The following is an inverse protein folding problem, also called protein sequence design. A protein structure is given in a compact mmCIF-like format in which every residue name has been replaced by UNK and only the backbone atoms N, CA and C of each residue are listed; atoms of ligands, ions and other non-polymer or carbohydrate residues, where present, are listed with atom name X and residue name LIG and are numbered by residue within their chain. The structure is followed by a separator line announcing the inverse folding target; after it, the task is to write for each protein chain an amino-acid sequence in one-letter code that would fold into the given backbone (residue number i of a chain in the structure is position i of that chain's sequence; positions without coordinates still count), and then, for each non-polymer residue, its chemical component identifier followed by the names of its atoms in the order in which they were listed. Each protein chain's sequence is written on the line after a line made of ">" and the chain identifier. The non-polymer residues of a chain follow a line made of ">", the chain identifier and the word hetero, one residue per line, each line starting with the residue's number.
data_IF_454259474396
#
_entry.id   IF_454259474396
#
_cell.length_a   1.000
_cell.length_b   1.000
_cell.length_c   1.000
_cell.angle_alpha   90.00
_cell.angle_beta   90.00
_cell.angle_gamma   90.00
#
_symmetry.space_group_name_H-M   'P 1'
#
loop_
_entity.id
_entity.type
_entity.pdbx_description
1 polymer ?
#
# COMPACT_ATOMS: atom_id res chain seq x y z
N UNK A 1 8.77 -6.92 3.23
CA UNK A 1 9.34 -7.24 4.20
C UNK A 1 10.28 -8.24 4.47
N UNK A 2 10.34 -9.43 3.78
CA UNK A 2 11.27 -10.51 3.62
C UNK A 2 11.66 -10.55 2.18
N UNK A 3 12.77 -10.20 1.93
CA UNK A 3 12.86 -9.79 0.45
C UNK A 3 13.91 -10.59 0.06
N UNK A 4 14.72 -11.76 0.87
CA UNK A 4 16.02 -12.28 0.53
C UNK A 4 15.70 -13.88 -0.82
N UNK A 5 15.87 -14.13 -1.60
CA UNK A 5 15.58 -15.10 -2.25
C UNK A 5 16.45 -16.40 -1.88
N UNK A 6 17.43 -16.65 -1.28
CA UNK A 6 18.16 -17.44 -0.64
C UNK A 6 17.34 -17.83 0.65
N UNK A 7 16.91 -17.03 1.88
CA UNK A 7 16.12 -17.25 2.68
C UNK A 7 15.12 -17.83 2.43
N UNK A 8 14.35 -17.17 1.00
CA UNK A 8 13.42 -17.81 0.38
C UNK A 8 13.42 -19.31 -0.22
N UNK A 9 14.68 -19.56 -0.10
CA UNK A 9 14.56 -21.14 -0.97
C UNK A 9 14.83 -22.13 -0.04
N UNK A 10 15.15 -21.40 1.42
CA UNK A 10 15.06 -22.40 2.79
C UNK A 10 14.20 -22.45 3.52
N UNK A 11 12.93 -21.74 3.22
CA UNK A 11 11.40 -21.67 3.34
C UNK A 11 10.56 -22.49 2.50
N UNK A 12 10.99 -22.38 0.99
CA UNK A 12 10.49 -23.28 0.24
C UNK A 12 10.51 -24.44 0.49
N UNK A 13 11.86 -24.91 0.89
CA UNK A 13 12.21 -26.56 0.64
C UNK A 13 11.75 -27.17 2.53
N UNK A 14 11.81 -25.99 3.36
CA UNK A 14 10.80 -26.78 4.62
C UNK A 14 9.27 -26.86 4.28
N UNK A 15 8.43 -25.60 3.65
CA UNK A 15 7.49 -26.18 3.26
C UNK A 15 6.95 -27.31 2.53
N UNK A 16 7.67 -27.85 1.77
CA UNK A 16 7.92 -28.61 0.83
C UNK A 16 7.72 -30.23 1.36
N UNK A 17 9.09 -29.85 2.49
CA UNK A 17 9.17 -31.34 3.24
C UNK A 17 7.85 -31.49 4.27
N UNK A 18 7.06 -30.05 4.93
CA UNK A 18 6.01 -30.45 5.73
C UNK A 18 4.75 -30.76 4.33
N UNK A 19 4.84 -30.32 3.53
CA UNK A 19 3.50 -31.50 2.38
C UNK A 19 3.72 -32.32 1.93
N UNK A 20 5.05 -32.76 1.51
CA UNK A 20 5.24 -34.14 0.95
C UNK A 20 5.02 -35.22 1.88
N UNK A 21 5.29 -35.27 3.53
CA UNK A 21 4.96 -35.56 4.72
C UNK A 21 3.66 -35.98 4.97
N UNK A 22 2.71 -35.17 4.55
CA UNK A 22 1.33 -34.18 4.93
C UNK A 22 0.16 -35.68 5.66
N UNK A 23 0.43 -37.04 5.25
CA UNK A 23 0.29 -38.12 5.39
C UNK A 23 0.65 -38.60 6.85
N UNK A 24 1.54 -38.54 6.89
CA UNK A 24 2.36 -38.91 8.29
C UNK A 24 2.30 -38.16 9.34
N UNK A 25 2.46 -36.99 9.36
CA UNK A 25 2.13 -36.12 9.84
C UNK A 25 0.74 -36.08 10.72
N UNK A 26 -0.76 -36.03 9.92
CA UNK A 26 -1.36 -35.96 9.99
C UNK A 26 -2.13 -36.88 11.39
N UNK A 27 -1.03 -37.86 11.19
CA UNK A 27 -1.42 -38.81 12.07
C UNK A 27 -0.54 -38.86 13.33
N UNK A 28 -0.16 -38.03 13.42
CA UNK A 28 0.77 -38.22 14.69
C UNK A 28 0.38 -36.38 15.33
N UNK A 29 -0.03 -36.99 16.90
CA UNK A 29 0.07 -35.78 17.72
C UNK A 29 1.26 -34.88 17.94
N UNK A 30 1.34 -33.67 17.06
CA UNK A 30 2.48 -32.88 17.00
C UNK A 30 2.59 -31.69 18.38
N UNK A 31 3.46 -31.57 18.61
CA UNK A 31 3.51 -30.47 19.68
C UNK A 31 3.01 -29.04 18.97
N UNK A 32 2.22 -27.88 19.89
CA UNK A 32 1.83 -27.13 19.66
C UNK A 32 2.50 -25.92 18.82
N UNK A 33 3.76 -26.11 18.44
CA UNK A 33 4.47 -25.40 17.79
C UNK A 33 4.91 -25.98 16.23
N UNK A 34 4.89 -27.19 16.41
CA UNK A 34 4.53 -28.02 14.38
C UNK A 34 3.02 -27.68 14.05
N UNK A 35 2.43 -28.41 14.99
CA UNK A 35 0.50 -28.06 14.49
C UNK A 35 0.20 -27.08 14.30
N UNK A 36 0.67 -25.68 14.85
CA UNK A 36 0.47 -24.46 14.27
C UNK A 36 1.29 -24.47 13.00
N UNK A 37 2.66 -24.26 12.59
CA UNK A 37 3.21 -24.50 11.22
C UNK A 37 2.59 -25.50 10.07
N UNK A 38 2.37 -26.47 11.00
CA UNK A 38 1.77 -27.44 9.55
C UNK A 38 -0.04 -27.21 9.57
N UNK A 39 -0.72 -26.32 10.35
CA UNK A 39 -1.75 -26.22 9.73
C UNK A 39 -1.89 -24.78 8.55
N UNK A 40 -0.61 -24.13 9.07
CA UNK A 40 0.15 -23.32 7.82
C UNK A 40 0.61 -23.28 6.29
N UNK A 41 0.79 -25.05 6.02
CA UNK A 41 2.14 -25.28 5.68
C UNK A 41 1.72 -24.63 4.12
N UNK A 42 0.50 -24.26 3.51
CA UNK A 42 0.18 -23.69 2.06
C UNK A 42 0.31 -21.94 2.37
N UNK A 43 0.23 -21.34 3.72
CA UNK A 43 0.51 -20.07 3.77
C UNK A 43 2.35 -19.58 3.74
N UNK A 44 2.82 -20.93 4.49
CA UNK A 44 4.23 -21.19 4.41
C UNK A 44 4.96 -20.98 2.61
N UNK A 45 4.30 -22.39 1.79
CA UNK A 45 4.72 -22.28 0.45
C UNK A 45 4.43 -20.94 0.02
N UNK A 46 3.22 -20.48 -0.12
CA UNK A 46 2.92 -18.67 -0.68
C UNK A 46 4.05 -17.55 -0.47
N UNK A 47 4.20 -17.86 1.30
CA UNK A 47 5.39 -16.74 1.51
C UNK A 47 6.77 -16.93 0.55
N UNK A 48 7.17 -18.25 0.83
CA UNK A 48 8.15 -18.52 0.34
C UNK A 48 8.67 -18.47 -1.44
N UNK A 49 7.41 -18.55 -2.02
CA UNK A 49 7.71 -18.15 -3.54
C UNK A 49 7.83 -16.86 -3.96
N UNK A 50 6.79 -15.91 -2.86
CA UNK A 50 6.94 -14.41 -2.88
C UNK A 50 8.16 -13.69 -1.85
N UNK A 51 8.96 -14.41 -1.06
CA UNK A 51 10.02 -14.36 -1.33
C UNK A 51 11.03 -14.39 -2.19
N UNK A 52 10.78 -15.36 -2.71
CA UNK A 52 12.30 -15.55 -3.67
C UNK A 52 11.77 -14.54 -5.01
N UNK A 53 10.66 -14.19 -5.21
CA UNK A 53 9.65 -13.58 -6.20
C UNK A 53 10.55 -11.69 -6.02
N UNK A 54 10.56 -11.50 -4.66
CA UNK A 54 10.70 -9.85 -4.09
C UNK A 54 12.60 -10.13 -3.90
N UNK A 55 12.87 -11.25 -3.67
CA UNK A 55 14.39 -11.29 -3.75
C UNK A 55 15.43 -11.23 -4.84
N UNK A 56 14.56 -11.31 -5.68
CA UNK A 56 15.07 -11.41 -7.11
C UNK A 56 15.03 -10.02 -7.44
N UNK A 57 13.61 -9.44 -7.01
CA UNK A 57 13.72 -7.93 -7.63
C UNK A 57 14.82 -7.08 -6.48
N UNK A 58 14.76 -7.50 -5.79
CA UNK A 58 16.11 -6.89 -4.76
C UNK A 58 17.19 -6.85 -5.35
N UNK A 59 17.69 -8.22 -5.65
CA UNK A 59 18.64 -9.28 -6.29
C UNK A 59 19.82 -9.52 -5.00
N UNK A 60 19.46 -9.75 -4.13
CA UNK A 60 19.58 -9.80 -2.51
C UNK A 60 19.85 -11.88 -2.46
N UNK A 61 20.76 -12.16 -2.38
CA UNK A 61 21.11 -13.23 -1.68
C UNK A 61 22.10 -13.68 -0.88
N UNK A 62 21.35 -13.49 0.64
CA UNK A 62 22.61 -13.82 1.71
C UNK A 62 23.30 -12.56 1.48
N UNK A 63 22.57 -11.33 1.44
CA UNK A 63 23.67 -10.12 1.45
C UNK A 63 24.12 -10.16 0.27
N UNK A 64 24.24 -10.87 -0.84
CA UNK A 64 25.28 -10.89 -2.20
C UNK A 64 24.96 -11.24 -2.80
N UNK A 65 24.95 -9.61 -4.00
CA UNK A 65 24.51 -9.24 -5.49
C UNK A 65 24.64 -10.43 -6.74
N UNK A 66 24.00 -10.57 -7.48
CA UNK A 66 24.55 -11.23 -8.44
C UNK A 66 24.11 -10.80 -9.85
N UNK A 67 25.29 -11.02 -11.24
CA UNK A 67 25.02 -10.19 -12.21
C UNK A 67 24.13 -11.27 -13.16
N UNK A 68 22.55 -11.22 -12.48
CA UNK A 68 22.00 -12.48 -13.40
C UNK A 68 21.26 -12.08 -15.09
N UNK A 69 21.39 -10.92 -15.11
CA UNK A 69 20.38 -10.47 -16.45
C UNK A 69 21.82 -9.80 -17.46
N UNK A 70 23.01 -9.61 -17.24
CA UNK A 70 23.75 -8.73 -18.10
C UNK A 70 24.75 -8.07 -16.91
N UNK A 71 25.56 -7.13 -17.62
CA UNK A 71 26.62 -5.79 -17.06
C UNK A 71 25.48 -4.79 -16.47
N UNK A 72 26.06 -4.38 -15.45
CA UNK A 72 25.42 -3.35 -14.59
C UNK A 72 25.54 -2.00 -15.63
N UNK A 73 24.45 -1.14 -15.58
CA UNK A 73 24.11 0.03 -16.09
C UNK A 73 24.97 1.10 -15.28
N UNK A 74 25.79 1.03 -14.21
CA UNK A 74 26.50 1.74 -13.47
C UNK A 74 28.09 0.97 -13.03
N UNK A 75 28.74 2.45 -14.05
CA UNK A 75 30.31 1.59 -13.61
C UNK A 75 31.37 2.55 -12.65
N UNK A 76 32.55 2.46 -12.52
CA UNK A 76 33.29 3.31 -11.88
C UNK A 76 34.07 4.09 -12.81
N UNK A 77 34.04 5.53 -12.54
CA UNK A 77 34.54 6.51 -13.82
C UNK A 77 36.11 6.03 -14.07
N UNK A 78 36.94 5.41 -12.90
CA UNK A 78 38.47 5.07 -13.30
C UNK A 78 38.39 3.82 -13.19
N UNK A 79 39.24 2.75 -13.37
CA UNK A 79 40.11 1.31 -13.51
C UNK A 79 40.32 1.20 -12.26
N UNK A 80 40.41 1.76 -11.19
CA UNK A 80 40.60 1.34 -9.77
C UNK A 80 39.63 1.10 -9.01
N UNK A 81 38.27 1.65 -9.18
CA UNK A 81 37.02 1.94 -8.29
C UNK A 81 37.32 2.45 -6.85
N UNK A 82 38.11 3.09 -6.55
CA UNK A 82 38.40 3.74 -5.30
C UNK A 82 37.11 4.63 -5.24
N UNK A 83 36.88 5.30 -6.28
CA UNK A 83 35.85 6.50 -6.61
C UNK A 83 34.64 5.82 -6.27
N UNK A 84 34.39 4.26 -6.01
CA UNK A 84 32.75 4.19 -5.99
C UNK A 84 32.37 4.30 -4.08
N UNK A 85 33.28 4.95 -3.59
CA UNK A 85 33.27 4.87 -2.13
C UNK A 85 32.80 6.10 -2.16
N UNK A 86 33.95 7.16 -2.88
CA UNK A 86 33.98 8.77 -2.84
C UNK A 86 32.87 9.82 -3.04
N UNK A 87 32.73 9.38 -4.83
CA UNK A 87 32.02 10.45 -5.70
C UNK A 87 30.61 9.64 -6.34
N UNK A 88 30.53 8.16 -6.16
CA UNK A 88 29.49 7.65 -6.60
C UNK A 88 29.21 6.80 -7.87
N UNK A 89 28.66 6.41 -8.42
CA UNK A 89 28.27 5.56 -9.69
C UNK A 89 27.86 6.45 -11.15
N UNK A 90 28.96 6.38 -12.36
CA UNK A 90 28.42 6.79 -13.47
C UNK A 90 27.45 6.06 -14.22
N UNK A 91 26.69 6.33 -14.46
CA UNK A 91 25.24 5.54 -15.81
C UNK A 91 26.26 5.28 -16.81
N UNK A 92 26.54 4.79 -17.22
CA UNK A 92 27.60 4.36 -18.05
C UNK A 92 26.65 3.39 -19.46
N UNK A 93 25.39 2.95 -18.87
CA UNK A 93 24.30 2.02 -19.82
C UNK A 93 22.78 2.46 -19.63
N UNK A 94 21.94 1.31 -20.35
CA UNK A 94 20.78 1.39 -20.36
C UNK A 94 20.33 0.85 -18.90
N UNK A 95 19.56 1.04 -18.44
CA UNK A 95 18.79 0.10 -17.34
C UNK A 95 18.71 -1.18 -17.19
N UNK A 96 18.85 -1.47 -16.13
CA UNK A 96 18.78 -2.93 -15.86
C UNK A 96 17.77 -3.49 -15.99
N UNK A 97 17.34 -4.88 -16.68
CA UNK A 97 16.25 -5.06 -17.23
C UNK A 97 15.72 -5.79 -16.39
N UNK A 98 16.52 -6.54 -15.44
CA UNK A 98 14.93 -6.44 -13.80
C UNK A 98 15.53 -6.92 -12.58
N UNK A 99 15.17 -6.28 -11.99
CA UNK A 99 15.27 -5.73 -10.46
C UNK A 99 16.41 -4.37 -10.21
N UNK A 100 16.87 -4.54 -9.35
CA UNK A 100 17.98 -3.57 -8.94
C UNK A 100 19.43 -4.01 -9.55
N UNK A 101 20.21 -3.20 -9.93
CA UNK A 101 21.57 -3.41 -10.37
C UNK A 101 22.35 -4.09 -9.38
N UNK A 102 23.36 -5.19 -9.67
CA UNK A 102 24.40 -4.92 -8.84
C UNK A 102 25.12 -4.25 -8.34
N UNK A 103 25.74 -3.21 -9.53
CA UNK A 103 26.43 -2.15 -8.88
C UNK A 103 26.12 -1.35 -7.22
N UNK A 104 25.12 -1.54 -7.37
CA UNK A 104 24.95 -0.24 -6.10
C UNK A 104 25.35 -0.93 -5.07
N UNK A 105 25.26 -2.60 -4.85
CA UNK A 105 25.93 -2.80 -3.54
C UNK A 105 27.49 -2.71 -3.44
N UNK A 106 27.73 -2.01 -2.54
CA UNK A 106 28.88 -1.81 -1.84
C UNK A 106 29.43 -0.30 -2.16
N UNK A 107 28.54 0.64 -3.09
CA UNK A 107 28.61 1.71 -3.40
C UNK A 107 28.32 2.81 -2.14
N UNK A 108 28.61 4.38 -1.84
CA UNK A 108 28.30 5.28 -0.82
C UNK A 108 27.11 5.39 -1.02
N UNK A 109 26.23 5.13 -2.11
CA UNK A 109 24.79 5.94 -2.53
C UNK A 109 23.91 4.57 -2.24
N UNK A 110 24.58 3.21 -1.89
CA UNK A 110 23.94 2.19 -2.05
C UNK A 110 22.26 2.32 -0.50
N UNK A 111 22.47 2.88 0.61
CA UNK A 111 21.43 3.03 1.47
C UNK A 111 20.68 3.94 1.29
N UNK A 112 21.13 5.16 0.69
CA UNK A 112 19.87 6.42 0.89
C UNK A 112 19.28 6.17 -1.21
N UNK A 113 19.87 5.56 -2.09
CA UNK A 113 18.81 4.97 -2.98
C UNK A 113 18.07 3.85 -2.81
N UNK A 114 18.23 2.57 -1.97
CA UNK A 114 17.25 1.28 -1.56
C UNK A 114 16.17 1.78 -0.85
N UNK A 115 16.44 2.94 0.29
CA UNK A 115 15.99 3.28 1.01
C UNK A 115 14.72 4.20 0.99
N UNK A 116 14.82 5.07 0.08
CA UNK A 116 14.13 5.99 -0.86
C UNK A 116 13.11 4.94 -1.99
N UNK A 117 13.83 4.53 -2.62
CA UNK A 117 13.14 3.58 -3.15
C UNK A 117 12.10 2.06 -2.82
N UNK A 118 12.83 2.00 -1.58
CA UNK A 118 12.35 1.13 -0.72
C UNK A 118 10.72 1.55 0.14
N UNK A 119 10.98 2.89 0.13
CA UNK A 119 9.84 4.11 1.22
C UNK A 119 8.77 4.29 -0.35
N UNK A 120 9.18 4.80 -1.24
CA UNK A 120 7.99 4.89 -2.18
C UNK A 120 7.60 3.57 -2.86
N UNK A 121 8.47 2.66 -3.24
CA UNK A 121 7.32 1.39 -3.13
C UNK A 121 6.43 0.93 -2.12
N UNK A 122 6.70 0.95 -0.69
CA UNK A 122 5.71 0.94 0.30
C UNK A 122 4.89 1.80 0.02
N UNK A 123 5.00 2.99 -0.42
CA UNK A 123 3.36 3.52 0.02
C UNK A 123 2.68 3.15 -1.55
N UNK A 124 3.41 3.24 -2.59
CA UNK A 124 2.83 2.75 -3.85
C UNK A 124 1.21 1.56 -3.25
N UNK A 125 2.15 0.27 -3.00
CA UNK A 125 2.07 -1.09 -2.36
C UNK A 125 0.61 -0.58 -1.68
N UNK A 126 0.85 0.28 -0.26
CA UNK A 126 -0.06 0.57 0.52
C UNK A 126 -1.39 1.10 -0.04
N UNK A 127 -0.95 2.31 -0.59
CA UNK A 127 -2.32 3.17 -1.61
C UNK A 127 -2.95 1.66 -1.99
N UNK A 128 -2.45 1.00 -3.04
CA UNK A 128 -3.13 0.07 -4.33
C UNK A 128 -3.95 -0.98 -3.29
N UNK A 129 -3.34 -1.39 -1.71
CA UNK A 129 -4.08 -2.37 -0.46
C UNK A 129 -5.06 -1.59 -0.01
N UNK A 130 -4.85 -0.08 0.05
CA UNK A 130 -5.88 0.54 1.24
C UNK A 130 -7.24 0.45 -0.11
N UNK A 131 -6.81 1.39 -1.65
CA UNK A 131 -7.78 1.17 -2.77
C UNK A 131 -9.10 0.06 -2.74
N UNK A 132 -8.42 -0.91 -2.65
CA UNK A 132 -8.45 -2.60 -2.47
C UNK A 132 -9.80 -2.95 -1.58
N UNK A 133 -9.33 -2.09 -0.87
CA UNK A 133 -10.19 -2.46 1.12
C UNK A 133 -11.40 -1.69 0.64
N UNK A 134 -11.47 -0.49 0.00
CA UNK A 134 -12.09 -0.14 0.20
C UNK A 134 -13.61 -0.40 -1.07
N UNK A 135 -12.99 -0.54 -2.37
CA UNK A 135 -13.41 -1.72 -3.08
C UNK A 135 -14.59 -2.55 -2.42
N UNK A 136 -13.76 -3.40 -2.16
CA UNK A 136 -14.21 -4.93 -1.14
C UNK A 136 -15.73 -3.82 -0.35
N UNK A 137 -15.79 -3.37 0.35
CA UNK A 137 -16.54 -2.50 1.35
C UNK A 137 -17.57 -2.36 -0.09
N UNK A 138 -17.37 -1.43 -1.11
CA UNK A 138 -18.45 -0.91 -1.83
C UNK A 138 -19.07 -2.66 -2.13
N UNK A 139 -18.37 -3.37 -2.16
CA UNK A 139 -19.26 -4.71 -2.97
C UNK A 139 -20.01 -5.15 -2.05
N UNK A 140 -19.73 -5.24 -0.56
CA UNK A 140 -20.71 -5.60 0.21
C UNK A 140 -21.59 -4.53 1.17
N UNK A 141 -21.37 -3.77 0.66
CA UNK A 141 -22.62 -2.63 0.67
C UNK A 141 -23.67 -2.41 -0.99
N UNK A 142 -23.23 -2.88 -1.68
CA UNK A 142 -23.82 -3.43 -3.07
C UNK A 142 -24.50 -4.68 -2.88
N UNK A 143 -24.09 -5.70 -1.77
CA UNK A 143 -24.91 -7.02 -1.06
C UNK A 143 -26.04 -6.71 -0.28
N UNK A 144 -26.14 -5.97 0.80
CA UNK A 144 -26.81 -5.71 1.39
C UNK A 144 -27.46 -4.35 1.04
N UNK A 145 -27.93 -3.94 -0.14
CA UNK A 145 -28.30 -2.97 -0.84
C UNK A 145 -28.44 -1.48 -0.17
N UNK A 146 -27.54 -1.19 1.17
CA UNK A 146 -27.23 -0.24 1.41
C UNK A 146 -27.65 1.01 1.06
N UNK A 147 -28.02 1.64 0.73
CA UNK A 147 -27.72 3.04 -0.68
C UNK A 147 -27.27 4.26 0.15
N UNK A 148 -27.28 4.23 1.65
CA UNK A 148 -26.69 5.02 2.42
C UNK A 148 -25.27 5.11 2.59
N UNK A 149 -24.47 3.62 2.89
CA UNK A 149 -23.27 3.51 3.06
C UNK A 149 -22.62 3.44 1.75
N UNK A 150 -23.13 3.36 0.89
CA UNK A 150 -22.37 3.71 -0.73
C UNK A 150 -22.33 5.35 -0.26
N UNK A 151 -23.63 6.16 -0.57
CA UNK A 151 -22.79 7.72 -0.71
C UNK A 151 -22.27 8.00 0.20
N UNK A 152 -22.45 7.92 1.64
CA UNK A 152 -21.73 8.45 2.78
C UNK A 152 -20.98 8.29 3.68
N UNK A 153 -20.49 6.87 3.54
CA UNK A 153 -19.41 6.15 3.52
C UNK A 153 -18.40 6.11 2.63
N UNK A 154 -18.62 5.03 1.38
CA UNK A 154 -17.58 5.05 0.66
C UNK A 154 -16.88 5.77 -0.38
N UNK A 155 -18.01 7.08 -0.99
CA UNK A 155 -17.85 7.93 -1.57
C UNK A 155 -17.06 8.82 -1.51
N UNK A 156 -17.01 9.58 0.14
CA UNK A 156 -15.96 10.48 0.46
C UNK A 156 -14.86 9.90 1.07
N UNK A 157 -14.86 8.21 1.90
CA UNK A 157 -13.84 7.50 1.92
C UNK A 157 -12.74 7.46 0.65
N UNK A 158 -13.08 7.67 -0.81
CA UNK A 158 -12.51 6.98 -1.99
C UNK A 158 -12.07 8.75 -2.18
N UNK A 159 -12.98 9.51 -2.51
CA UNK A 159 -12.24 11.12 -2.47
C UNK A 159 -11.36 11.29 -1.62
N UNK A 160 -11.04 11.18 -0.42
CA UNK A 160 -10.03 12.11 0.93
C UNK A 160 -9.30 11.22 0.56
N UNK A 161 -9.03 9.35 0.29
CA UNK A 161 -7.81 8.69 0.25
C UNK A 161 -6.98 9.25 -0.99
N UNK A 162 -7.64 9.04 -2.19
CA UNK A 162 -6.96 9.58 -3.55
C UNK A 162 -6.74 11.36 -3.42
N UNK A 163 -6.97 11.93 -2.99
CA UNK A 163 -7.03 13.21 -2.98
C UNK A 163 -5.69 13.90 -2.44
N UNK A 164 -5.23 12.88 -1.76
CA UNK A 164 -4.32 12.99 -0.68
C UNK A 164 -3.09 12.18 -1.19
N UNK A 165 -3.36 10.78 -0.69
CA UNK A 165 -2.33 9.51 -0.70
C UNK A 165 -2.55 9.33 -2.35
N UNK A 166 -3.44 9.12 -2.94
CA UNK A 166 -3.73 8.80 -4.28
C UNK A 166 -2.65 10.12 -5.22
N UNK A 167 -3.27 11.35 -5.23
CA UNK A 167 -1.66 12.11 -5.71
C UNK A 167 -0.20 11.95 -5.41
N UNK A 168 -0.14 11.66 -4.17
CA UNK A 168 1.21 11.58 -4.00
C UNK A 168 1.53 10.19 -4.61
N UNK A 169 1.42 9.39 -4.85
CA UNK A 169 1.40 8.08 -5.33
C UNK A 169 1.37 8.32 -7.38
N UNK A 170 0.66 9.57 -7.23
CA UNK A 170 0.98 9.88 -8.83
C UNK A 170 2.02 10.92 -8.83
N UNK A 171 2.38 11.58 -7.85
CA UNK A 171 3.50 12.42 -8.08
C UNK A 171 5.20 11.65 -8.36
N UNK A 172 4.94 10.67 -7.47
CA UNK A 172 5.88 9.05 -7.01
C UNK A 172 6.21 8.83 -8.83
N UNK A 173 5.49 8.15 -9.15
CA UNK A 173 5.02 7.81 -10.71
C UNK A 173 5.71 8.62 -11.89
N UNK A 174 5.32 9.73 -11.45
CA UNK A 174 5.69 11.31 -12.53
C UNK A 174 6.84 11.54 -12.01
N UNK A 175 7.17 11.76 -11.34
CA UNK A 175 8.85 11.89 -10.89
C UNK A 175 9.92 10.76 -11.46
N UNK A 176 9.34 9.45 -11.16
CA UNK A 176 10.34 8.62 -12.09
C UNK A 176 10.42 8.42 -13.50
N UNK A 177 9.39 9.10 -13.92
CA UNK A 177 9.03 9.19 -15.60
C UNK A 177 9.83 10.04 -16.35
N UNK A 178 9.88 11.95 -15.45
CA UNK A 178 10.68 12.41 -15.82
C UNK A 178 12.12 12.39 -15.71
N UNK A 179 12.12 11.86 -14.55
CA UNK A 179 13.85 11.96 -13.92
C UNK A 179 13.78 13.10 -13.25
N UNK A 180 12.72 13.99 -12.71
CA UNK A 180 13.09 15.28 -11.96
C UNK A 180 13.70 15.34 -10.60
N UNK A 181 14.66 15.92 -9.80
CA UNK A 181 15.44 16.07 -8.70
C UNK A 181 14.18 16.61 -7.69
N UNK A 182 12.69 17.25 -7.98
CA UNK A 182 11.22 17.77 -7.10
C UNK A 182 11.32 17.35 -5.95
N UNK A 183 11.46 17.93 -4.79
CA UNK A 183 11.36 17.00 -3.28
C UNK A 183 9.77 16.64 -2.74
N UNK A 184 9.26 15.70 -2.97
CA UNK A 184 7.90 15.18 -3.05
C UNK A 184 7.62 15.15 -1.46
N UNK A 185 8.28 15.55 -0.36
CA UNK A 185 7.98 15.87 0.78
C UNK A 185 7.88 17.17 1.31
N UNK A 186 8.45 18.19 0.21
CA UNK A 186 8.24 19.63 0.46
C UNK A 186 6.51 19.68 0.05
N UNK A 187 6.82 19.18 -1.77
CA UNK A 187 5.75 19.50 -2.28
C UNK A 187 4.14 18.90 -1.73
N UNK A 188 4.14 17.73 -0.80
CA UNK A 188 3.07 17.68 0.11
C UNK A 188 2.67 18.79 1.45
N UNK A 189 3.76 19.13 2.06
CA UNK A 189 3.85 20.03 3.05
C UNK A 189 3.19 21.34 2.88
N UNK A 190 3.93 21.55 1.68
CA UNK A 190 3.61 23.25 1.39
C UNK A 190 1.87 23.50 0.61
N UNK A 191 1.27 21.67 0.42
CA UNK A 191 0.09 21.87 -0.55
C UNK A 191 -0.94 21.51 1.02
N UNK A 192 -0.42 21.82 1.91
CA UNK A 192 -1.40 22.30 2.94
C UNK A 192 -1.13 23.60 3.91
N UNK A 193 -0.03 23.52 3.94
CA UNK A 193 0.68 25.05 4.66
C UNK A 193 0.42 26.23 3.92
N UNK A 194 0.89 26.00 2.25
CA UNK A 194 0.94 27.60 1.62
C UNK A 194 0.82 27.16 -0.14
N UNK A 195 -1.65 27.01 0.09
CA UNK A 195 -1.32 26.31 -1.44
C UNK A 195 -1.02 27.41 -2.77
N UNK A 196 -1.01 28.08 -1.89
CA UNK A 196 -0.96 29.69 -3.37
C UNK A 196 0.90 29.67 -3.40
N UNK A 197 1.38 29.79 -3.06
CA UNK A 197 3.22 30.06 -3.21
C UNK A 197 3.52 29.34 -4.38
N UNK A 198 4.41 29.75 -4.84
CA UNK A 198 5.57 29.47 -6.26
C UNK A 198 6.50 28.28 -5.78
N UNK A 199 6.14 27.04 -6.42
CA UNK A 199 6.85 25.78 -6.30
C UNK A 199 8.46 25.92 -6.94
N UNK A 200 9.15 27.32 -7.63
CA UNK A 200 9.59 27.25 -7.99
C UNK A 200 10.54 25.58 -9.05
N UNK A 201 11.81 25.36 -8.38
CA UNK A 201 11.97 24.05 -8.80
C UNK A 201 11.36 22.57 -8.55
N UNK A 202 10.12 22.99 -7.36
CA UNK A 202 9.61 21.52 -6.83
C UNK A 202 8.28 21.64 -8.37
N UNK A 203 8.00 22.53 -9.49
CA UNK A 203 7.26 22.20 -10.07
C UNK A 203 7.29 21.15 -11.15
N UNK A 204 6.51 19.95 -11.05
CA UNK A 204 6.73 18.66 -11.37
C UNK A 204 6.12 18.50 -12.89
N UNK A 205 5.00 19.51 -13.80
CA UNK A 205 4.43 19.52 -14.36
C UNK A 205 3.38 21.01 -14.74
N UNK A 206 3.19 21.41 -15.64
CA UNK A 206 2.41 22.18 -15.68
C UNK A 206 0.98 22.39 -15.47
N UNK A 207 0.27 23.17 -14.58
CA UNK A 207 -1.20 22.99 -13.87
C UNK A 207 -0.60 22.05 -12.57
N UNK A 208 0.43 22.08 -11.76
CA UNK A 208 0.17 21.37 -11.02
C UNK A 208 -0.92 22.40 -9.59
N UNK A 209 -0.47 23.71 -9.74
CA UNK A 209 -1.18 24.21 -8.51
C UNK A 209 -2.80 24.36 -8.66
N UNK A 210 -3.47 24.97 -9.45
CA UNK A 210 -4.75 24.71 -9.46
C UNK A 210 -4.87 23.47 -9.30
N UNK A 211 -4.72 22.39 -9.50
CA UNK A 211 -5.09 21.21 -9.35
C UNK A 211 -4.72 20.61 -7.61
N UNK A 212 -3.59 21.11 -7.08
CA UNK A 212 -3.31 21.16 -5.70
C UNK A 212 -4.58 21.68 -4.96
N UNK A 213 -5.30 22.80 -5.38
CA UNK A 213 -6.29 23.20 -4.90
C UNK A 213 -7.46 22.68 -4.66
N UNK A 214 -7.43 22.35 -5.59
CA UNK A 214 -8.76 21.54 -6.19
C UNK A 214 -9.05 20.50 -5.49
N UNK A 215 -8.11 19.29 -5.18
CA UNK A 215 -7.77 18.34 -4.50
C UNK A 215 -7.70 18.64 -3.15
N UNK A 216 -7.50 19.86 -2.77
CA UNK A 216 -7.48 19.94 -1.28
C UNK A 216 -8.78 20.14 -0.72
N UNK A 217 -9.63 20.91 -1.65
CA UNK A 217 -11.02 21.56 -1.53
C UNK A 217 -11.90 20.48 -1.33
N UNK A 218 -11.23 19.21 -2.23
CA UNK A 218 -12.40 18.28 -2.45
C UNK A 218 -12.08 17.45 -0.90
N UNK A 219 -10.87 17.30 -0.76
CA UNK A 219 -10.63 16.46 0.61
C UNK A 219 -10.97 17.10 2.29
N UNK A 220 -10.93 18.38 2.22
CA UNK A 220 -11.69 19.39 2.91
C UNK A 220 -13.57 18.94 3.09
N UNK A 221 -13.94 18.86 2.30
CA UNK A 221 -15.25 18.47 2.32
C UNK A 221 -15.72 17.05 1.83
N UNK A 222 -15.09 16.28 2.01
CA UNK A 222 -15.43 15.14 2.09
C UNK A 222 -15.01 15.01 3.47
N UNK A 223 -14.79 15.48 4.73
CA UNK A 223 -14.38 15.20 5.97
C UNK A 223 -16.25 15.51 6.31
N UNK A 224 -17.05 16.25 6.64
CA UNK A 224 -17.83 16.80 6.90
C UNK A 224 -19.00 15.77 6.28
N UNK A 225 -18.57 15.34 4.80
CA UNK A 225 -19.79 14.63 4.26
C UNK A 225 -19.56 13.33 4.78
N UNK A 226 -18.34 13.04 5.33
CA UNK A 226 -18.58 11.08 5.53
C UNK A 226 -19.54 11.37 7.32
N UNK A 227 -18.82 12.79 8.24
CA UNK A 227 -18.56 12.45 9.58
C UNK A 227 -20.26 12.81 10.01
N UNK A 228 -21.17 13.35 9.24
CA UNK A 228 -22.29 14.25 9.86
C UNK A 228 -24.04 13.16 9.13
N UNK A 229 -24.05 12.67 7.62
CA UNK A 229 -25.09 12.58 7.17
C UNK A 229 -25.69 11.33 7.93
N UNK A 230 -24.75 10.10 8.41
CA UNK A 230 -24.51 8.74 8.83
C UNK A 230 -25.61 8.96 10.15
N UNK A 231 -24.72 9.07 11.46
CA UNK A 231 -25.49 9.98 12.65
C UNK A 231 -26.85 10.10 12.10
N UNK A 232 -26.89 11.33 11.74
CA UNK A 232 -28.36 11.91 11.84
C UNK A 232 -29.61 11.67 10.96
N UNK A 233 -29.38 10.51 9.86
CA UNK A 233 -30.06 10.05 9.36
C UNK A 233 -30.31 7.97 10.21
N UNK A 234 -29.49 7.77 11.01
CA UNK A 234 -29.81 6.91 12.06
C UNK A 234 -30.27 7.12 13.17
N UNK A 235 -30.18 8.63 13.60
CA UNK A 235 -31.13 8.95 15.04
C UNK A 235 -32.45 9.20 13.76
N UNK A 236 -32.66 9.78 12.95
CA UNK A 236 -34.12 9.83 12.40
C UNK A 236 -34.96 8.53 12.24
N UNK A 237 -34.35 7.46 12.11
CA UNK A 237 -34.65 6.01 11.91
C UNK A 237 -34.93 5.53 13.33
N UNK A 238 -34.43 5.76 14.11
CA UNK A 238 -34.86 5.20 15.44
C UNK A 238 -35.55 5.69 16.55
N UNK A 239 -35.69 6.99 16.14
CA UNK A 239 -36.68 8.10 16.86
C UNK A 239 -38.10 7.97 16.26
N UNK A 240 -38.44 7.74 14.38
CA UNK A 240 -39.47 7.05 13.82
C UNK A 240 -39.98 5.94 14.45
N UNK A 241 -38.96 5.06 14.41
CA UNK A 241 -38.94 3.55 15.46
C UNK A 241 -39.94 3.34 16.69
N UNK A 242 -39.15 4.02 17.08
CA UNK A 242 -39.62 4.38 18.69
C UNK A 242 -41.10 5.34 19.11
N UNK A 243 -41.26 5.90 17.81
CA UNK A 243 -42.37 6.52 17.86
C UNK A 243 -43.78 5.47 17.32
N UNK A 244 -43.27 4.37 16.50
CA UNK A 244 -44.07 3.56 15.95
C UNK A 244 -44.43 2.12 16.94
N UNK A 245 -43.44 2.21 18.15
CA UNK A 245 -43.65 1.43 18.92
C UNK A 245 -44.47 1.84 19.86
N UNK A 246 -44.36 2.71 20.01
CA UNK A 246 -44.90 3.84 21.40
C UNK A 246 -46.94 3.54 20.81
N UNK A 247 -46.84 3.89 19.74
CA UNK A 247 -47.79 4.52 19.07
C UNK A 247 -48.83 3.18 18.55
N UNK A 248 -48.32 1.63 18.72
CA UNK A 248 -48.47 0.44 18.64
C UNK A 248 -49.13 0.04 19.57
N UNK A 249 -47.80 0.27 20.85
CA UNK A 249 -48.03 -0.31 22.31
C UNK A 249 -49.52 0.84 22.77
N UNK A 250 -49.75 2.10 22.57
CA UNK A 250 -50.82 3.08 22.91
C UNK A 250 -52.13 2.22 22.31
N UNK A 251 -52.43 1.77 21.12
CA UNK A 251 -53.49 1.00 20.49
C UNK A 251 -53.81 -0.41 21.10
N UNK A 252 -52.62 -1.06 21.34
CA UNK A 252 -52.72 -2.60 21.82
C UNK A 252 -53.50 -2.31 23.89
N UNK A 253 -52.98 -1.40 23.92
CA UNK A 253 -53.52 -1.01 25.59
C UNK A 253 -55.14 -0.39 25.37
N UNK A 254 -55.30 0.31 24.14
CA UNK A 254 -56.66 0.80 24.13
C UNK A 254 -57.60 -0.36 23.79
N UNK A 255 -57.57 -1.32 22.97
CA UNK A 255 -58.31 -2.59 23.02
C UNK A 255 -58.22 -3.43 23.94
N UNK A 256 -57.05 -3.61 25.12
CA UNK A 256 -57.86 -4.06 26.13
C UNK A 256 -58.39 -3.95 27.22
N UNK A 257 -58.43 -2.11 27.01
CA UNK A 257 -59.47 -1.37 27.97
C UNK A 257 -60.77 -2.25 27.47
N UNK A 258 -61.02 -2.27 25.90
CA UNK A 258 -62.51 -2.00 25.70
C UNK A 258 -63.14 -3.67 25.49
N UNK A 259 -62.88 -4.72 26.09
CA UNK A 259 -63.26 -6.09 26.30
C UNK A 259 -63.06 -6.17 27.84
#
# INVERSE_FOLDING_TARGET
>A
MFGDWGHGICLLLGALVLIARESKLSNQRLGSFMEMLFGGRYVLLLMAIFSIYCGVIYNEFFSVPFHLFGGSAYKCQETTCSDAHTTGLVKYQDTYPFGVDPSWRGSRSELPFLNSLKMKMSILLGMTQMNLGIILSYFNARFFSSSLDIRYQFVPQMIFLNCLFGYLSLLIIIKWCTGSQADLYHVMIYMFLSPTDNLGENQLFPGQRPLQIILLLLAVVAVPWMLFPKPFILKKLHSEVILLLATFFLLFSLEILFW
#
